data_IF_591512556148
#
_entry.id   IF_591512556148
#
_cell.length_a   1.000
_cell.length_b   1.000
_cell.length_c   1.000
_cell.angle_alpha   90.00
_cell.angle_beta   90.00
_cell.angle_gamma   90.00
#
_symmetry.space_group_name_H-M   'P 1'
#
loop_
_entity.id
_entity.type
_entity.pdbx_description
1 polymer ?
#
# COMPACT_ATOMS: atom_id res chain seq x y z
N UNK A 1 0.52 -10.79 7.77
CA UNK A 1 1.08 -9.18 7.59
C UNK A 1 1.51 -8.05 8.72
N UNK A 2 0.95 -8.43 9.62
CA UNK A 2 1.73 -7.03 10.87
C UNK A 2 3.53 -7.71 11.08
N UNK A 3 3.73 -8.63 10.78
CA UNK A 3 5.17 -9.66 10.88
C UNK A 3 6.50 -8.94 9.94
N UNK A 4 5.90 -8.66 8.65
CA UNK A 4 6.78 -7.91 7.63
C UNK A 4 6.63 -6.19 8.11
N UNK A 5 5.49 -5.58 8.15
CA UNK A 5 5.56 -4.57 8.27
C UNK A 5 6.43 -3.95 9.47
N UNK A 6 6.00 -4.94 10.86
CA UNK A 6 7.41 -4.24 12.17
C UNK A 6 8.42 -3.91 11.60
N UNK A 7 9.27 -4.52 10.53
CA UNK A 7 10.58 -4.76 9.84
C UNK A 7 11.17 -4.28 8.75
N UNK A 8 12.21 -3.26 8.00
CA UNK A 8 12.05 -2.69 6.86
C UNK A 8 12.97 -3.55 6.78
N UNK A 9 13.44 -4.89 7.12
CA UNK A 9 14.96 -5.68 6.49
C UNK A 9 13.51 -6.88 5.66
N UNK A 10 12.83 -7.45 7.00
CA UNK A 10 12.23 -8.13 5.82
C UNK A 10 11.00 -7.92 4.91
N UNK A 11 10.44 -6.82 5.21
CA UNK A 11 10.67 -6.00 3.93
C UNK A 11 11.30 -5.72 2.65
N UNK A 12 11.84 -5.35 2.79
CA UNK A 12 13.28 -4.94 2.11
C UNK A 12 13.53 -6.23 1.03
N UNK A 13 14.10 -7.24 1.65
CA UNK A 13 13.75 -8.82 1.57
C UNK A 13 12.82 -8.83 0.26
N UNK A 14 11.54 -9.19 0.59
CA UNK A 14 10.42 -9.41 0.41
C UNK A 14 10.28 -8.66 -1.34
N UNK A 15 10.37 -7.43 -1.59
CA UNK A 15 10.50 -6.67 -2.21
C UNK A 15 11.77 -6.93 -3.65
N UNK A 16 12.55 -6.66 -2.67
CA UNK A 16 13.85 -6.96 -3.75
C UNK A 16 13.78 -8.24 -4.36
N UNK A 17 13.41 -9.56 -3.73
CA UNK A 17 13.00 -10.97 -4.40
C UNK A 17 12.25 -10.62 -5.26
N UNK A 18 10.80 -10.12 -5.16
CA UNK A 18 9.54 -9.92 -6.30
C UNK A 18 10.46 -8.79 -7.53
N UNK A 19 11.40 -7.99 -7.18
CA UNK A 19 12.03 -7.44 -8.47
C UNK A 19 12.94 -8.31 -9.07
N UNK A 20 12.99 -9.56 -8.55
CA UNK A 20 14.08 -10.50 -9.25
C UNK A 20 15.41 -10.59 -8.64
N UNK A 21 15.95 -9.42 -7.45
CA UNK A 21 16.69 -10.05 -6.95
C UNK A 21 17.10 -11.46 -6.51
N UNK A 22 18.39 -11.98 -6.21
CA UNK A 22 18.92 -13.21 -5.75
C UNK A 22 19.56 -13.73 -4.37
N UNK A 23 19.94 -12.38 -4.07
CA UNK A 23 21.45 -12.62 -3.05
C UNK A 23 21.17 -11.50 -2.12
N UNK A 24 21.16 -12.23 -0.87
CA UNK A 24 21.25 -11.77 0.54
C UNK A 24 21.97 -10.08 0.28
N UNK A 25 23.33 -10.11 0.26
CA UNK A 25 23.99 -8.98 -0.20
C UNK A 25 23.68 -8.06 -0.95
N UNK A 26 23.51 -8.40 -2.45
CA UNK A 26 22.91 -7.14 -3.15
C UNK A 26 21.64 -6.76 -2.65
N UNK A 27 21.01 -7.18 -1.85
CA UNK A 27 19.38 -6.76 -1.04
C UNK A 27 20.26 -5.56 -0.29
N UNK A 28 20.93 -6.11 0.71
CA UNK A 28 21.69 -5.26 1.37
C UNK A 28 22.48 -3.81 0.92
N UNK A 29 23.12 -3.74 0.07
CA UNK A 29 23.75 -3.23 -0.75
C UNK A 29 22.71 -2.12 -1.16
N UNK A 30 21.75 -2.73 -2.15
CA UNK A 30 20.94 -1.61 -2.52
C UNK A 30 19.76 -0.99 -1.38
N UNK A 31 19.59 -1.73 -0.68
CA UNK A 31 19.13 -0.65 0.35
C UNK A 31 19.78 0.13 1.75
N UNK A 32 21.11 0.01 1.20
CA UNK A 32 22.07 0.07 2.36
C UNK A 32 21.74 -0.22 3.64
N UNK A 33 21.68 -1.56 4.05
CA UNK A 33 20.93 -1.93 4.99
C UNK A 33 22.45 -2.85 5.60
N UNK A 34 22.49 -2.92 6.89
CA UNK A 34 23.51 -4.14 7.93
C UNK A 34 23.23 -5.15 6.93
N UNK A 35 24.22 -5.83 6.59
CA UNK A 35 24.04 -7.80 6.19
C UNK A 35 23.79 -8.51 7.20
N UNK A 36 24.03 -8.25 8.49
CA UNK A 36 23.52 -8.85 9.52
C UNK A 36 22.05 -8.75 9.61
N UNK A 37 21.70 -7.67 9.64
CA UNK A 37 19.90 -7.56 9.67
C UNK A 37 19.37 -7.86 8.86
N UNK A 38 19.77 -7.69 7.78
CA UNK A 38 19.03 -8.51 6.42
C UNK A 38 19.40 -10.58 6.39
N UNK A 39 20.26 -10.73 6.45
CA UNK A 39 20.76 -12.39 7.08
C UNK A 39 19.79 -13.16 8.24
N UNK A 40 19.53 -11.91 9.02
CA UNK A 40 18.60 -12.47 10.09
C UNK A 40 16.98 -12.17 9.65
N UNK A 41 16.79 -11.65 8.66
CA UNK A 41 15.32 -11.25 8.12
C UNK A 41 15.57 -12.46 7.24
N UNK A 42 16.19 -12.87 5.92
CA UNK A 42 16.38 -13.93 5.45
C UNK A 42 15.55 -15.38 6.03
N UNK A 43 17.05 -15.89 7.46
CA UNK A 43 16.37 -16.98 8.50
C UNK A 43 15.01 -16.61 8.94
N UNK A 44 14.25 -15.44 9.66
CA UNK A 44 12.88 -15.15 9.90
C UNK A 44 11.60 -15.43 8.76
N UNK A 45 12.08 -14.73 7.73
CA UNK A 45 10.72 -15.51 6.43
C UNK A 45 11.26 -16.93 6.02
N UNK A 46 12.41 -17.33 6.04
CA UNK A 46 12.28 -18.90 5.48
C UNK A 46 11.52 -19.76 6.30
N UNK A 47 11.53 -19.24 8.08
CA UNK A 47 11.20 -19.86 8.83
C UNK A 47 9.62 -19.98 9.10
N UNK A 48 8.93 -18.74 8.38
CA UNK A 48 7.67 -18.71 8.06
C UNK A 48 7.33 -18.77 6.23
N UNK A 49 8.20 -19.59 5.71
CA UNK A 49 7.57 -20.22 4.27
C UNK A 49 7.81 -19.08 3.49
N UNK A 50 7.68 -18.02 3.31
CA UNK A 50 7.64 -16.97 2.52
C UNK A 50 8.37 -16.94 1.30
N UNK A 51 9.82 -17.43 2.11
CA UNK A 51 11.10 -17.14 0.61
C UNK A 51 11.51 -18.76 0.66
N UNK A 52 12.46 -19.36 0.04
CA UNK A 52 13.45 -20.37 -0.09
C UNK A 52 14.73 -20.11 -0.66
N UNK A 53 14.91 -21.12 -1.20
CA UNK A 53 16.97 -21.04 -1.79
C UNK A 53 17.81 -20.93 -0.64
N UNK A 54 19.16 -21.10 -1.04
CA UNK A 54 20.19 -21.04 -0.47
C UNK A 54 20.34 -19.61 -0.27
N UNK A 55 21.23 -18.74 0.31
CA UNK A 55 21.59 -17.66 0.83
C UNK A 55 21.99 -16.67 -0.66
N UNK A 56 22.71 -17.12 -1.74
CA UNK A 56 23.29 -16.87 -2.70
C UNK A 56 21.95 -16.76 -4.02
N UNK A 57 20.98 -17.76 -3.22
CA UNK A 57 20.19 -18.23 -4.74
C UNK A 57 19.21 -18.04 -3.57
N UNK A 58 18.46 -16.67 -3.43
CA UNK A 58 16.63 -16.70 -2.76
C UNK A 58 15.98 -16.60 -3.92
N UNK A 59 14.73 -17.08 -3.58
CA UNK A 59 13.20 -16.47 -4.26
C UNK A 59 12.28 -17.12 -3.33
N UNK A 60 11.22 -15.87 -3.87
CA UNK A 60 9.97 -15.68 -2.86
C UNK A 60 8.54 -16.43 -3.22
N UNK A 61 8.32 -17.24 -2.32
CA UNK A 61 7.41 -18.25 -2.18
C UNK A 61 6.29 -17.96 -2.72
N UNK A 62 5.23 -18.63 -3.46
CA UNK A 62 3.39 -18.06 -3.71
C UNK A 62 2.60 -17.38 -2.35
N UNK A 63 3.44 -18.11 -1.23
CA UNK A 63 3.09 -17.09 0.18
C UNK A 63 3.28 -15.88 0.43
N UNK A 64 4.92 -15.52 0.18
CA UNK A 64 5.33 -14.71 0.16
C UNK A 64 4.99 -13.40 -1.07
N UNK A 65 4.34 -13.73 -1.98
CA UNK A 65 4.34 -13.02 -2.98
C UNK A 65 3.22 -12.63 -2.48
N UNK A 66 1.86 -13.56 -1.96
CA UNK A 66 0.61 -12.94 -1.60
C UNK A 66 0.52 -11.62 -0.41
N UNK A 67 1.60 -12.45 0.99
CA UNK A 67 1.60 -11.42 1.92
C UNK A 67 2.32 -9.90 1.10
N UNK A 68 3.23 -9.91 0.18
CA UNK A 68 3.90 -8.59 -0.15
C UNK A 68 2.93 -7.45 -1.54
N UNK A 69 1.58 -8.82 -1.88
CA UNK A 69 0.82 -7.85 -2.92
C UNK A 69 -0.46 -7.16 -1.59
N UNK A 70 -0.61 -7.81 -0.82
CA UNK A 70 -1.66 -7.82 0.47
C UNK A 70 -1.12 -6.43 1.14
N UNK A 71 0.35 -6.06 1.34
CA UNK A 71 1.28 -5.28 1.91
C UNK A 71 0.75 -3.83 1.26
N UNK A 72 1.19 -4.33 0.12
CA UNK A 72 1.38 -3.29 -1.03
C UNK A 72 -0.74 -2.54 -1.48
N UNK A 73 -1.63 -3.54 -1.17
CA UNK A 73 -2.60 -2.94 -1.35
C UNK A 73 -3.39 -2.06 0.32
N UNK A 74 -2.75 -2.96 1.22
CA UNK A 74 -2.85 -1.61 2.41
C UNK A 74 -2.23 -0.36 2.11
N UNK A 75 -1.08 -0.26 1.67
CA UNK A 75 -0.75 0.87 1.57
C UNK A 75 -0.98 1.58 0.19
N UNK A 76 -1.73 1.30 -0.44
CA UNK A 76 -2.37 2.06 -1.06
C UNK A 76 -4.41 2.65 -0.59
N UNK A 77 -4.65 1.78 -0.30
CA UNK A 77 -5.94 1.88 0.42
C UNK A 77 -5.39 2.93 1.48
N UNK A 78 -4.66 2.91 2.10
CA UNK A 78 -4.50 4.29 2.89
C UNK A 78 -4.59 5.67 2.89
N UNK A 79 -4.47 5.72 1.37
CA UNK A 79 -4.27 7.24 0.51
C UNK A 79 -5.83 6.92 -0.71
N UNK A 80 -7.14 7.55 -0.17
CA UNK A 80 -8.22 7.87 -0.96
C UNK A 80 -9.46 6.90 -0.36
N UNK A 81 -9.88 7.89 0.26
CA UNK A 81 -11.05 8.46 0.37
C UNK A 81 -12.82 8.53 0.38
N UNK A 82 -12.99 7.07 0.95
CA UNK A 82 -14.67 7.35 1.13
C UNK A 82 -15.27 8.78 1.26
N UNK A 83 -15.06 9.23 0.15
CA UNK A 83 -16.10 10.40 -0.04
C UNK A 83 -17.10 9.80 -0.80
N UNK A 84 -18.06 9.59 0.07
CA UNK A 84 -19.74 9.52 0.25
C UNK A 84 -20.21 9.38 -1.21
N UNK A 85 -20.79 7.95 -1.61
CA UNK A 85 -21.92 7.05 -2.20
C UNK A 85 -23.19 7.16 -0.70
N UNK A 86 -24.22 8.69 -1.03
CA UNK A 86 -25.22 8.60 -0.11
C UNK A 86 -26.22 7.52 -0.41
N UNK A 87 -26.92 7.99 0.33
CA UNK A 87 -28.17 9.04 0.15
C UNK A 87 -28.39 9.77 0.33
N UNK A 88 -28.21 11.42 -0.39
CA UNK A 88 -28.31 12.97 -0.13
C UNK A 88 -30.17 12.78 0.32
N UNK A 89 -30.40 12.65 1.27
CA UNK A 89 -31.33 13.23 2.01
C UNK A 89 -31.30 14.40 0.53
N UNK A 90 -32.85 14.68 -0.47
CA UNK A 90 -32.92 15.48 -0.84
C UNK A 90 -33.21 16.61 0.15
N UNK A 91 -32.56 17.77 0.37
CA UNK A 91 -33.64 18.93 0.66
C UNK A 91 -34.05 19.64 -0.27
N UNK A 92 -35.79 19.68 -0.39
CA UNK A 92 -36.27 20.76 -0.94
C UNK A 92 -35.65 21.51 -0.83
N UNK A 93 -35.19 21.94 -1.98
CA UNK A 93 -34.97 23.91 -2.41
C UNK A 93 -36.56 24.12 -3.18
N UNK A 94 -37.36 24.23 -2.35
CA UNK A 94 -38.94 24.94 -2.58
C UNK A 94 -38.08 26.19 -3.33
N UNK A 95 -38.62 26.32 -5.07
CA UNK A 95 -38.00 27.10 -5.62
C UNK A 95 -39.31 27.98 -5.20
N UNK A 96 -39.65 29.25 -4.47
CA UNK A 96 -40.38 29.99 -5.10
C UNK A 96 -39.75 31.94 -5.45
N UNK A 97 -39.31 31.82 -6.91
CA UNK A 97 -39.06 33.10 -7.17
C UNK A 97 -40.56 33.89 -7.18
N UNK A 98 -41.00 34.72 -6.49
CA UNK A 98 -41.33 35.42 -6.05
C UNK A 98 -40.58 36.66 -6.51
N UNK A 99 -41.30 36.74 -8.10
CA UNK A 99 -40.83 37.90 -8.88
C UNK A 99 -41.88 39.24 -8.36
N UNK A 100 -40.86 40.33 -7.72
CA UNK A 100 -41.36 41.63 -7.51
C UNK A 100 -41.13 42.66 -8.61
N UNK A 101 -41.42 42.25 -9.88
CA UNK A 101 -41.07 43.16 -10.97
C UNK A 101 -41.37 44.33 -10.29
N UNK A 102 -40.15 45.60 -10.67
CA UNK A 102 -40.66 46.75 -10.73
C UNK A 102 -41.13 47.57 -11.13
N UNK A 103 -42.29 48.01 -10.69
CA UNK A 103 -42.70 49.69 -11.25
C UNK A 103 -41.73 50.37 -11.33
N UNK A 104 -41.21 51.05 -12.26
CA UNK A 104 -41.21 53.08 -12.18
C UNK A 104 -40.55 52.91 -13.71
N UNK A 105 -41.87 53.65 -14.63
CA UNK A 105 -41.78 55.07 -15.38
C UNK A 105 -40.88 55.05 -16.58
N UNK A 106 -41.44 55.07 -18.26
CA UNK A 106 -41.37 56.31 -18.52
C UNK A 106 -40.27 56.20 -19.94
N UNK A 107 -41.30 56.40 -21.00
CA UNK A 107 -40.77 57.90 -21.96
C UNK A 107 -42.27 57.46 -23.11
#
# INVERSE_FOLDING_TARGET
MQFVMKDKYRRAVLEDLSNGERGSDAIAKRNRLPAKGVERAVQELRAEELIGGPEDELYITEQGRQVLSDLLEMERGGGQGEAGTGPRKFREQTGDESRKRTENQGN
#
